data_IF_726228434628
#
_entry.id   IF_726228434628
#
_cell.length_a   1.000
_cell.length_b   1.000
_cell.length_c   1.000
_cell.angle_alpha   90.00
_cell.angle_beta   90.00
_cell.angle_gamma   90.00
#
_symmetry.space_group_name_H-M   'P 1'
#
loop_
_entity.id
_entity.type
_entity.pdbx_description
1 polymer ?
#
# COMPACT_ATOMS: atom_id res chain seq x y z
N UNK A 1 -25.03 16.09 -2.76
CA UNK A 1 -24.46 15.03 -1.71
C UNK A 1 -23.08 14.40 -1.73
N UNK A 2 -22.18 14.36 -0.87
CA UNK A 2 -20.84 13.95 -0.70
C UNK A 2 -21.02 12.33 -0.53
N UNK A 3 -21.17 11.94 -2.04
CA UNK A 3 -20.89 10.35 -2.12
C UNK A 3 -19.83 9.64 -1.56
N UNK A 4 -20.42 8.86 -0.57
CA UNK A 4 -19.32 7.95 0.19
C UNK A 4 -18.95 7.04 -0.71
N UNK A 5 -18.23 6.31 -0.39
CA UNK A 5 -17.17 5.43 -1.30
C UNK A 5 -17.91 3.64 -0.61
N UNK A 6 -18.81 3.67 -0.08
CA UNK A 6 -19.27 2.06 0.51
C UNK A 6 -19.95 1.53 -1.19
N UNK A 7 -20.24 1.90 -1.83
CA UNK A 7 -20.27 1.37 -3.51
C UNK A 7 -19.20 0.61 -4.18
N UNK A 8 -17.67 1.10 -3.42
CA UNK A 8 -16.78 0.47 -3.84
C UNK A 8 -16.60 -0.85 -4.30
N UNK A 9 -16.00 -1.27 -5.09
CA UNK A 9 -16.12 -2.90 -5.64
C UNK A 9 -14.97 -3.92 -4.33
N UNK A 10 -14.90 -3.44 -3.54
CA UNK A 10 -13.78 -3.77 -2.33
C UNK A 10 -14.14 -3.42 -1.23
N UNK A 11 -15.26 -2.79 -0.96
CA UNK A 11 -16.16 -2.92 -0.01
C UNK A 11 -17.16 -3.84 0.24
N UNK A 12 -17.12 -4.52 1.58
CA UNK A 12 -18.55 -5.59 1.62
C UNK A 12 -19.57 -5.20 1.56
N UNK A 13 -20.48 -5.92 1.14
CA UNK A 13 -21.76 -5.34 0.76
C UNK A 13 -22.98 -5.72 1.82
N UNK A 14 -22.40 -6.35 2.88
CA UNK A 14 -22.88 -7.23 4.14
C UNK A 14 -22.31 -6.76 5.28
N UNK A 15 -23.19 -6.34 6.67
CA UNK A 15 -22.51 -6.27 8.21
C UNK A 15 -23.12 -4.85 8.33
N UNK A 16 -22.49 -3.97 9.44
CA UNK A 16 -23.01 -2.56 9.60
C UNK A 16 -22.06 -1.68 8.97
N UNK A 17 -22.80 0.17 8.42
CA UNK A 17 -22.10 0.82 8.06
C UNK A 17 -20.42 1.13 8.49
N UNK A 18 -20.44 0.79 9.84
CA UNK A 18 -18.70 0.76 10.37
C UNK A 18 -17.99 0.15 10.41
N UNK A 19 -18.78 -1.52 10.07
CA UNK A 19 -17.84 -2.29 9.47
C UNK A 19 -17.27 -2.06 8.28
N UNK A 20 -18.25 -1.59 7.20
CA UNK A 20 -18.09 -1.30 5.90
C UNK A 20 -17.25 -0.01 5.59
N UNK A 21 -17.09 0.73 6.38
CA UNK A 21 -15.93 1.84 6.56
C UNK A 21 -14.76 1.16 6.88
N UNK A 22 -14.63 0.52 8.09
CA UNK A 22 -13.36 0.24 8.27
C UNK A 22 -12.94 -1.14 7.45
N UNK A 23 -13.24 -2.02 7.06
CA UNK A 23 -13.05 -2.70 5.47
C UNK A 23 -12.81 -1.72 4.38
N UNK A 24 -13.55 -0.43 4.08
CA UNK A 24 -13.46 0.57 3.11
C UNK A 24 -12.07 1.38 3.24
N UNK A 25 -11.75 1.77 4.56
CA UNK A 25 -10.19 2.54 4.78
C UNK A 25 -9.22 1.84 4.48
N UNK A 26 -9.57 0.96 5.23
CA UNK A 26 -7.79 -0.44 4.63
C UNK A 26 -7.82 -0.49 3.50
N UNK A 27 -8.56 0.00 2.44
CA UNK A 27 -8.31 -0.41 0.44
C UNK A 27 -7.71 -1.63 0.22
N UNK A 28 -8.04 -2.96 0.84
CA UNK A 28 -7.30 -3.89 1.38
C UNK A 28 -6.89 -4.71 -0.13
N UNK A 29 -7.16 -4.81 -1.05
CA UNK A 29 -6.63 -4.71 -2.73
C UNK A 29 -5.46 -4.17 -3.24
N UNK A 30 -5.50 -2.58 -3.07
CA UNK A 30 -3.99 -2.17 -2.82
C UNK A 30 -3.44 -2.14 -1.73
N UNK A 31 -3.46 -2.50 -0.32
CA UNK A 31 -2.35 -2.66 0.27
C UNK A 31 -1.97 -4.50 -0.30
N UNK A 32 -2.88 -5.07 -0.48
CA UNK A 32 -2.23 -6.19 -0.72
C UNK A 32 -1.19 -5.92 -2.56
N UNK A 33 -1.13 -5.53 -3.24
CA UNK A 33 -0.43 -4.98 -3.92
C UNK A 33 0.96 -4.38 -3.62
N UNK A 34 1.00 -3.54 -2.85
CA UNK A 34 1.92 -2.89 -1.72
C UNK A 34 2.83 -4.22 -0.98
N UNK A 35 2.26 -5.04 -0.49
CA UNK A 35 2.46 -6.02 0.66
C UNK A 35 3.58 -7.27 -0.80
N UNK A 36 2.68 -7.01 -1.72
CA UNK A 36 3.44 -8.51 -3.12
C UNK A 36 4.42 -7.77 -3.45
N UNK A 37 4.77 -6.61 -3.51
CA UNK A 37 6.06 -5.68 -3.83
C UNK A 37 6.98 -5.87 -3.27
N UNK A 38 6.89 -5.76 -1.53
CA UNK A 38 7.50 -6.01 -0.63
C UNK A 38 8.23 -7.62 -1.00
N UNK A 39 7.01 -8.35 -1.05
CA UNK A 39 7.32 -10.03 -1.25
C UNK A 39 8.57 -10.00 -2.13
N UNK A 40 7.85 -9.54 -3.41
CA UNK A 40 8.59 -9.63 -5.02
C UNK A 40 10.43 -8.94 -4.29
N UNK A 41 10.36 -8.09 -3.65
CA UNK A 41 11.73 -7.28 -3.20
C UNK A 41 12.70 -8.71 -2.06
N UNK A 42 11.54 -9.62 -1.85
CA UNK A 42 12.41 -10.53 -0.93
C UNK A 42 13.13 -11.93 -1.47
N UNK A 43 12.34 -12.05 -2.97
CA UNK A 43 13.01 -13.04 -3.84
C UNK A 43 14.93 -13.05 -3.92
N UNK A 44 15.39 -11.65 -3.81
CA UNK A 44 16.36 -11.53 -4.25
C UNK A 44 17.45 -12.35 -3.09
N UNK A 45 18.56 -12.86 -3.75
CA UNK A 45 20.07 -13.75 -2.67
C UNK A 45 18.92 -14.69 -1.75
N UNK A 46 19.95 -14.67 -0.90
CA UNK A 46 19.45 -15.99 0.41
C UNK A 46 17.88 -15.18 1.12
N UNK A 47 17.43 -16.07 1.32
CA UNK A 47 15.69 -16.25 1.63
C UNK A 47 15.63 -16.83 3.05
N UNK A 48 14.92 -15.82 3.87
CA UNK A 48 13.81 -16.27 5.14
C UNK A 48 13.02 -16.21 5.05
N UNK A 49 12.19 -17.05 5.79
CA UNK A 49 10.55 -17.33 5.54
C UNK A 49 9.94 -16.44 6.56
N UNK A 50 10.54 -15.68 8.05
CA UNK A 50 10.53 -15.28 9.33
C UNK A 50 10.84 -14.13 8.56
N UNK A 51 11.83 -13.64 7.97
CA UNK A 51 12.06 -12.03 7.13
C UNK A 51 10.82 -11.67 6.39
N UNK A 52 10.18 -12.49 5.45
CA UNK A 52 9.48 -12.61 4.84
C UNK A 52 8.04 -12.06 5.22
N UNK A 53 7.83 -12.76 6.23
CA UNK A 53 6.39 -12.78 7.20
C UNK A 53 6.65 -10.99 7.79
N UNK A 54 7.79 -11.11 8.22
CA UNK A 54 8.00 -9.35 9.19
C UNK A 54 7.68 -8.47 8.35
N UNK A 55 8.54 -8.45 7.41
CA UNK A 55 8.65 -7.29 6.25
C UNK A 55 7.48 -6.75 5.55
N UNK A 56 6.28 -8.35 5.53
CA UNK A 56 5.02 -8.26 5.15
C UNK A 56 4.25 -7.48 5.83
N UNK A 57 4.08 -8.08 7.43
CA UNK A 57 3.39 -7.25 8.40
C UNK A 57 4.03 -6.14 8.77
N UNK A 58 5.08 -5.40 8.36
CA UNK A 58 5.43 -4.05 8.54
C UNK A 58 4.38 -3.31 7.53
N UNK A 59 4.67 -3.73 6.43
CA UNK A 59 4.21 -2.92 5.41
C UNK A 59 2.36 -2.50 5.58
N UNK A 60 1.79 -4.39 5.93
CA UNK A 60 0.71 -4.51 6.01
C UNK A 60 -0.02 -3.26 7.14
N UNK A 61 0.60 -3.04 8.17
CA UNK A 61 0.54 -2.21 9.62
C UNK A 61 0.81 -0.60 8.44
N UNK A 62 1.87 -0.41 8.16
CA UNK A 62 2.41 0.68 8.04
C UNK A 62 1.41 1.57 7.00
N UNK A 63 1.42 0.78 5.67
CA UNK A 63 1.03 1.19 4.66
C UNK A 63 -0.74 1.23 4.30
N UNK A 64 -0.69 -0.36 4.63
CA UNK A 64 -2.31 -0.87 5.21
C UNK A 64 -3.32 -0.21 5.88
N UNK A 65 -2.71 0.29 7.33
CA UNK A 65 -3.50 0.36 8.45
C UNK A 65 -3.26 1.81 8.63
N UNK A 66 -1.88 2.10 8.90
CA UNK A 66 -1.22 3.41 9.46
C UNK A 66 -1.66 4.64 8.51
N UNK A 67 -1.34 4.04 7.31
CA UNK A 67 -1.47 5.55 6.50
C UNK A 67 -2.74 5.76 5.80
N UNK A 68 -3.49 4.60 5.34
CA UNK A 68 -4.83 5.23 5.36
C UNK A 68 -5.55 5.76 6.65
N UNK A 69 -5.49 5.15 7.97
CA UNK A 69 -5.76 6.02 8.75
C UNK A 69 -5.30 7.70 8.48
N UNK A 70 -4.25 7.94 8.65
CA UNK A 70 -3.88 9.19 8.51
C UNK A 70 -4.53 9.83 7.35
N UNK A 71 -4.66 9.48 5.97
CA UNK A 71 -5.14 9.55 4.96
C UNK A 71 -6.46 9.95 5.47
N UNK A 72 -7.46 9.48 5.82
CA UNK A 72 -8.71 9.89 6.31
C UNK A 72 -8.99 10.95 7.67
N UNK A 73 -7.47 11.33 8.36
CA UNK A 73 -7.24 12.13 9.23
C UNK A 73 -7.02 13.39 8.00
N UNK A 74 -5.94 13.33 7.30
CA UNK A 74 -5.52 14.66 6.73
C UNK A 74 -5.86 15.49 5.32
N UNK A 75 -6.47 13.81 4.28
CA UNK A 75 -7.11 13.95 3.18
C UNK A 75 -7.89 15.20 2.97
N UNK A 76 -7.73 16.36 2.55
CA UNK A 76 -9.18 17.12 2.07
C UNK A 76 -10.56 16.41 1.72
N UNK A 77 -10.70 15.65 0.85
CA UNK A 77 -11.64 14.92 1.05
C UNK A 77 -12.04 13.71 1.58
N UNK A 78 -13.09 14.21 2.12
CA UNK A 78 -13.86 12.94 3.12
C UNK A 78 -14.64 12.03 2.88
N UNK A 79 -13.85 11.17 2.15
CA UNK A 79 -14.98 10.04 0.84
C UNK A 79 -15.64 9.12 1.89
N UNK A 80 -15.06 8.76 3.33
CA UNK A 80 -15.41 7.55 4.15
C UNK A 80 -16.41 8.48 5.49
N UNK A 81 -16.55 9.95 5.16
CA UNK A 81 -17.16 10.98 5.93
C UNK A 81 -16.52 11.41 7.32
N UNK A 82 -16.99 11.87 8.11
CA UNK A 82 -16.19 12.08 9.12
C UNK A 82 -15.88 11.84 10.29
N UNK A 83 -14.95 11.18 10.36
CA UNK A 83 -14.65 9.92 11.38
C UNK A 83 -13.84 10.30 12.66
N UNK A 84 -13.84 10.20 13.81
CA UNK A 84 -13.30 10.08 14.78
C UNK A 84 -11.99 10.45 14.78
N UNK A 85 -11.10 11.47 14.69
CA UNK A 85 -9.77 11.50 14.36
C UNK A 85 -8.85 10.99 15.28
N UNK A 86 -9.58 11.11 16.65
CA UNK A 86 -8.82 10.43 17.94
C UNK A 86 -8.62 9.21 17.60
N UNK A 87 -9.55 8.31 17.08
CA UNK A 87 -9.54 7.04 16.75
C UNK A 87 -8.56 6.40 15.89
N UNK A 88 -8.82 7.33 14.75
CA UNK A 88 -7.60 7.41 13.56
C UNK A 88 -6.24 7.25 14.17
N UNK A 89 -5.92 8.26 14.41
CA UNK A 89 -4.74 8.13 15.20
C UNK A 89 -4.22 7.13 16.65
N UNK A 90 -4.82 6.81 16.97
CA UNK A 90 -5.05 5.58 18.27
C UNK A 90 -4.27 4.65 17.24
N UNK A 91 -4.90 4.28 16.06
CA UNK A 91 -4.90 3.11 15.17
C UNK A 91 -3.80 2.99 13.98
N UNK A 92 -3.42 4.77 13.90
CA UNK A 92 -1.55 4.85 13.02
C UNK A 92 -0.98 4.66 14.55
N UNK A 93 -1.32 4.97 15.68
CA UNK A 93 -0.15 4.91 16.41
C UNK A 93 0.17 3.77 16.49
N UNK A 94 -0.20 2.81 16.84
CA UNK A 94 -0.46 1.51 17.37
C UNK A 94 0.23 0.43 16.19
N UNK A 95 -0.59 0.75 14.79
CA UNK A 95 0.20 0.25 14.06
C UNK A 95 1.97 -0.18 13.80
N UNK A 96 1.79 2.03 13.42
CA UNK A 96 3.51 2.14 13.31
C UNK A 96 4.49 1.93 14.82
N UNK A 97 4.08 1.96 15.74
CA UNK A 97 4.35 1.04 16.74
C UNK A 97 5.10 -0.10 16.68
N UNK A 98 3.75 -1.57 15.99
CA UNK A 98 4.44 -2.58 15.95
C UNK A 98 5.43 -2.72 14.04
N UNK A 99 5.35 -1.97 13.25
CA UNK A 99 5.85 -1.64 12.25
C UNK A 99 7.12 -1.30 12.62
N UNK A 100 7.86 -0.34 13.16
CA UNK A 100 8.82 0.34 13.59
C UNK A 100 9.51 -0.34 14.68
N UNK A 101 8.90 -1.21 15.77
CA UNK A 101 9.64 -1.68 16.44
C UNK A 101 10.06 -3.18 15.61
N UNK A 102 9.38 -3.81 14.75
CA UNK A 102 10.21 -4.57 13.61
C UNK A 102 10.91 -4.37 12.93
N UNK A 103 10.48 -3.31 12.13
CA UNK A 103 11.70 -2.68 10.90
C UNK A 103 13.33 -2.11 11.74
N UNK A 104 13.06 -1.43 12.85
CA UNK A 104 14.12 -1.40 13.76
C UNK A 104 15.16 -2.35 14.18
N UNK A 105 14.14 -3.51 14.49
CA UNK A 105 14.65 -4.82 14.96
C UNK A 105 15.50 -5.50 14.04
N UNK A 106 15.23 -5.23 12.94
CA UNK A 106 15.73 -6.24 11.64
C UNK A 106 17.27 -5.11 11.24
N UNK A 107 17.15 -3.99 11.10
CA UNK A 107 17.69 -2.88 11.45
C UNK A 107 19.20 -2.82 11.55
N UNK A 108 18.39 -2.71 12.77
CA UNK A 108 19.81 -3.09 13.76
C UNK A 108 20.69 -4.71 13.90
N UNK A 109 19.73 -5.84 13.48
CA UNK A 109 20.35 -6.79 13.39
C UNK A 109 21.46 -7.24 12.68
N UNK A 110 20.97 -6.87 11.96
CA UNK A 110 22.05 -7.00 10.35
C UNK A 110 21.77 -6.30 8.80
N UNK A 111 20.29 -5.69 9.23
CA UNK A 111 20.12 -5.09 7.68
C UNK A 111 19.89 -3.42 7.75
N UNK A 112 21.06 -2.96 8.03
CA UNK A 112 21.05 -1.52 8.54
C UNK A 112 20.37 -0.82 7.13
N UNK A 113 20.28 -1.11 6.24
CA UNK A 113 19.84 -0.54 4.50
C UNK A 113 18.71 0.16 5.06
N UNK A 114 17.45 -1.04 5.81
CA UNK A 114 16.24 -0.79 6.02
C UNK A 114 16.10 0.99 6.76
N UNK A 115 17.12 1.27 7.13
CA UNK A 115 17.19 3.10 8.40
C UNK A 115 17.05 3.86 7.30
N UNK A 116 17.71 3.81 5.84
CA UNK A 116 17.76 4.64 4.99
C UNK A 116 16.37 4.72 4.33
N UNK A 117 15.66 3.84 4.25
CA UNK A 117 14.83 3.04 3.30
C UNK A 117 13.22 3.65 4.60
N UNK A 118 13.39 3.01 5.56
CA UNK A 118 12.60 3.23 6.30
C UNK A 118 12.37 4.85 6.47
N UNK A 119 13.37 6.19 6.81
CA UNK A 119 13.43 7.58 6.75
C UNK A 119 12.58 7.74 5.77
N UNK A 120 12.80 7.11 4.65
CA UNK A 120 12.23 7.53 2.91
C UNK A 120 11.05 7.45 3.16
N UNK A 121 10.48 6.04 3.59
CA UNK A 121 9.22 5.90 3.69
C UNK A 121 8.22 6.03 4.89
N UNK A 122 8.57 6.52 6.21
CA UNK A 122 7.96 7.00 7.06
C UNK A 122 7.92 9.01 6.37
N UNK A 123 9.04 9.25 5.69
CA UNK A 123 8.73 10.85 5.12
C UNK A 123 7.43 10.91 4.14
N UNK A 124 7.39 9.94 3.23
CA UNK A 124 5.71 9.90 2.21
C UNK A 124 5.27 9.37 2.93
N UNK A 125 4.57 8.74 3.94
CA UNK A 125 3.59 8.45 4.89
C UNK A 125 2.99 9.05 5.46
N UNK A 126 3.79 10.09 6.16
CA UNK A 126 3.31 10.95 7.01
C UNK A 126 2.92 12.68 5.74
N UNK A 127 4.17 13.14 4.81
CA UNK A 127 3.85 13.67 3.98
C UNK A 127 2.96 13.93 3.26
N UNK A 128 2.96 12.71 2.55
CA UNK A 128 1.45 12.51 1.85
C UNK A 128 0.27 12.36 1.97
N UNK A 129 0.04 11.45 3.49
CA UNK A 129 -1.44 11.35 4.13
C UNK A 129 -1.75 11.89 4.92
N UNK A 130 -1.01 13.21 5.38
CA UNK A 130 -1.33 13.81 5.92
C UNK A 130 -1.40 15.19 5.21
N UNK A 131 -1.11 15.13 3.52
CA UNK A 131 -0.92 16.62 2.99
C UNK A 131 -0.22 17.35 3.61
N UNK A 132 1.03 16.90 4.45
CA UNK A 132 1.88 18.47 4.85
C UNK A 132 2.53 19.06 3.37
N UNK A 133 3.24 19.93 3.85
CA UNK A 133 3.73 20.93 2.70
C UNK A 133 2.89 21.33 2.21
N UNK A 134 1.61 21.67 2.36
CA UNK A 134 0.33 21.91 1.46
C UNK A 134 -0.12 20.90 0.12
N UNK A 135 0.39 19.34 0.32
CA UNK A 135 0.38 18.67 -0.50
C UNK A 135 1.24 18.22 -1.45
N UNK A 136 2.04 19.10 -1.82
CA UNK A 136 3.43 19.00 -2.57
C UNK A 136 3.68 17.32 -3.20
N UNK A 137 3.32 16.39 -1.78
CA UNK A 137 3.87 14.93 -2.16
C UNK A 137 2.53 14.24 -2.34
N UNK A 138 1.49 15.06 -2.26
CA UNK A 138 0.54 14.04 -2.96
C UNK A 138 0.33 14.01 -4.21
N UNK A 139 0.85 12.94 -4.83
CA UNK A 139 0.96 13.09 -6.28
C UNK A 139 1.34 11.77 -6.52
N UNK A 140 1.64 11.31 -7.91
CA UNK A 140 1.86 10.11 -9.04
C UNK A 140 3.10 10.06 -8.53
N UNK A 141 3.97 10.47 -8.74
CA UNK A 141 5.37 10.52 -8.49
C UNK A 141 5.61 9.87 -7.41
N UNK A 142 5.31 10.94 -6.27
CA UNK A 142 5.75 9.87 -4.91
C UNK A 142 5.09 9.05 -4.77
N UNK A 143 3.88 8.78 -5.52
CA UNK A 143 2.88 7.56 -5.13
C UNK A 143 4.32 6.32 -5.95
N UNK A 144 4.34 6.60 -6.65
CA UNK A 144 5.15 5.05 -7.56
C UNK A 144 6.62 4.83 -6.71
N UNK A 145 6.98 6.42 -6.14
CA UNK A 145 8.52 6.35 -5.51
C UNK A 145 7.80 4.86 -4.12
N UNK A 146 6.95 5.47 -3.89
CA UNK A 146 6.82 5.03 -1.82
C UNK A 146 5.98 3.84 -1.88
N UNK A 147 5.06 3.54 -3.28
CA UNK A 147 4.36 2.22 -2.86
C UNK A 147 4.53 1.24 -4.42
N UNK A 148 5.51 1.96 -4.92
CA UNK A 148 6.30 1.20 -6.14
C UNK A 148 7.01 0.51 -5.35
N UNK A 149 8.36 1.33 -5.24
CA UNK A 149 9.95 1.55 -5.67
C UNK A 149 10.09 0.44 -4.74
N UNK A 150 10.22 1.76 -3.36
CA UNK A 150 10.76 1.35 -1.92
C UNK A 150 10.35 0.12 -1.16
N UNK A 151 9.30 -0.61 -1.18
CA UNK A 151 8.62 -1.56 -1.17
C UNK A 151 9.55 -2.56 -1.32
N UNK A 152 9.69 -2.70 -2.50
CA UNK A 152 10.87 -3.68 -3.43
C UNK A 152 12.07 -3.77 -2.86
N UNK A 153 12.61 -2.66 -2.68
CA UNK A 153 13.70 -2.17 -2.06
C UNK A 153 13.78 -2.51 -0.41
N UNK A 154 12.50 -2.62 0.39
CA UNK A 154 12.67 -3.17 2.00
C UNK A 154 12.77 -4.46 1.54
N UNK A 155 12.11 -4.94 1.24
CA UNK A 155 12.22 -6.83 0.56
C UNK A 155 13.72 -7.46 0.31
N UNK A 156 14.25 -6.73 -0.53
CA UNK A 156 15.25 -6.88 -0.64
C UNK A 156 16.42 -6.40 -0.15
N UNK A 157 16.21 -5.28 1.04
CA UNK A 157 17.48 -5.12 2.07
C UNK A 157 16.90 -6.06 3.54
N UNK A 158 15.91 -6.43 3.69
CA UNK A 158 15.64 -6.96 5.22
C UNK A 158 16.20 -8.58 4.64
N UNK A 159 16.77 -9.09 3.75
CA UNK A 159 16.71 -10.59 3.48
C UNK A 159 18.34 -10.35 3.36
N UNK A 160 18.85 -9.12 2.49
CA UNK A 160 20.06 -9.21 2.07
C UNK A 160 21.23 -8.21 2.65
N UNK A 161 20.47 -7.37 3.21
CA UNK A 161 21.34 -6.04 3.17
C UNK A 161 21.74 -5.59 2.31
N UNK A 162 21.04 -5.43 1.13
CA UNK A 162 21.53 -4.76 -0.36
C UNK A 162 20.74 -4.77 -1.67
N UNK A 163 20.65 -3.85 -2.44
CA UNK A 163 19.97 -3.71 -3.84
C UNK A 163 20.60 -4.25 -4.79
N UNK A 164 19.80 -5.80 -5.05
CA UNK A 164 20.55 -6.90 -6.18
C UNK A 164 19.97 -6.05 -7.69
N UNK A 165 20.62 -6.49 -9.07
CA UNK A 165 20.05 -6.41 -10.47
C UNK A 165 18.58 -6.90 -9.95
N UNK A 166 18.27 -7.93 -9.72
CA UNK A 166 16.72 -8.15 -9.63
C UNK A 166 16.03 -8.05 -8.71
N UNK A 167 16.32 -7.19 -7.81
CA UNK A 167 15.31 -6.22 -7.05
C UNK A 167 15.02 -5.06 -7.57
N UNK A 168 15.93 -4.00 -8.54
CA UNK A 168 16.13 -2.81 -9.37
C UNK A 168 14.98 -3.33 -10.57
N UNK A 169 15.40 -4.50 -11.61
CA UNK A 169 14.57 -5.43 -12.39
C UNK A 169 12.78 -5.02 -11.28
N UNK A 170 12.75 -5.69 -10.54
CA UNK A 170 11.39 -5.75 -10.06
C UNK A 170 10.69 -4.60 -9.32
N UNK A 171 11.29 -3.55 -9.11
CA UNK A 171 11.02 -2.26 -8.54
C UNK A 171 10.92 -1.36 -9.84
N UNK A 172 11.89 -1.74 -11.29
CA UNK A 172 10.68 -1.04 -12.50
C UNK A 172 9.55 -1.91 -12.69
N UNK A 173 9.16 -3.03 -12.46
CA UNK A 173 8.37 -3.81 -12.62
C UNK A 173 7.23 -3.45 -11.72
N UNK A 174 7.20 -3.21 -10.51
CA UNK A 174 6.16 -2.80 -9.73
C UNK A 174 5.93 -0.92 -9.34
N UNK A 175 7.18 -0.35 -9.83
CA UNK A 175 6.98 1.37 -10.82
C UNK A 175 5.96 1.34 -11.83
N UNK A 176 5.99 0.27 -13.02
CA UNK A 176 5.14 0.80 -13.84
C UNK A 176 3.52 -0.06 -13.95
N UNK A 177 3.83 -1.14 -12.72
CA UNK A 177 2.57 -1.62 -12.48
C UNK A 177 1.17 -0.81 -11.41
N UNK A 178 2.22 0.45 -10.50
CA UNK A 178 1.92 1.01 -10.01
C UNK A 178 1.19 2.63 -10.74
N UNK A 179 2.34 2.55 -11.69
CA UNK A 179 1.62 3.80 -12.99
C UNK A 179 0.49 3.42 -13.34
N UNK A 180 0.43 2.30 -14.09
CA UNK A 180 -1.28 1.83 -14.55
C UNK A 180 -2.70 1.43 -13.87
N UNK A 181 -2.07 0.71 -12.55
CA UNK A 181 -3.12 1.35 -11.58
C UNK A 181 -3.52 2.54 -11.26
N UNK A 182 -2.52 3.52 -10.93
CA UNK A 182 -2.94 5.14 -10.28
C UNK A 182 -3.73 5.21 -11.44
N UNK A 183 -2.81 5.03 -12.56
CA UNK A 183 -3.95 6.20 -14.28
C UNK A 183 -5.17 5.88 -14.29
N UNK A 184 -5.51 4.55 -13.93
CA UNK A 184 -6.57 3.97 -14.20
C UNK A 184 -8.03 4.08 -12.93
N UNK A 185 -6.87 4.32 -11.57
CA UNK A 185 -7.75 4.64 -10.26
C UNK A 185 -8.64 5.81 -10.69
N UNK A 186 -7.41 6.80 -10.90
CA UNK A 186 -7.68 8.06 -10.81
C UNK A 186 -9.22 8.27 -12.08
N UNK A 187 -9.61 8.06 -13.11
CA UNK A 187 -10.26 7.77 -14.37
C UNK A 187 -11.73 7.18 -13.50
N UNK A 188 -11.43 6.24 -12.95
CA UNK A 188 -12.25 5.27 -11.86
C UNK A 188 -13.06 6.15 -11.27
N UNK A 189 -12.13 6.72 -9.81
CA UNK A 189 -12.98 7.61 -9.64
C UNK A 189 -13.24 8.99 -10.28
N UNK A 190 -12.91 9.50 -10.47
CA UNK A 190 -13.48 11.02 -11.13
C UNK A 190 -15.06 10.33 -12.14
N UNK A 191 -15.02 9.31 -12.82
CA UNK A 191 -16.41 9.02 -13.33
C UNK A 191 -17.21 8.78 -12.26
N UNK A 192 -17.00 8.23 -11.71
CA UNK A 192 -18.05 7.36 -10.33
C UNK A 192 -18.17 8.89 -9.19
N UNK A 193 -17.90 9.91 -9.56
CA UNK A 193 -17.36 11.11 -8.66
C UNK A 193 -18.58 11.98 -9.70
N UNK A 194 -18.38 12.20 -10.77
CA UNK A 194 -19.34 13.09 -11.80
C UNK A 194 -20.61 12.04 -12.30
N UNK A 195 -20.78 10.99 -11.71
CA UNK A 195 -21.97 9.91 -12.47
C UNK A 195 -22.07 9.96 -13.95
N UNK A 196 -20.43 9.61 -14.68
CA UNK A 196 -20.20 9.51 -15.64
C UNK A 196 -20.72 8.09 -16.26
N UNK A 197 -19.92 7.92 -17.28
CA UNK A 197 -20.53 6.55 -18.18
C UNK A 197 -20.56 5.21 -17.16
N UNK A 198 -21.54 4.91 -17.08
CA UNK A 198 -21.38 3.07 -16.84
C UNK A 198 -20.30 2.11 -17.17
N UNK A 199 -20.59 2.34 -18.54
CA UNK A 199 -19.83 1.47 -19.45
C UNK A 199 -18.04 1.53 -19.23
N UNK A 200 -17.94 3.01 -19.12
CA UNK A 200 -16.35 3.22 -19.02
C UNK A 200 -16.33 2.77 -17.01
N UNK A 201 -16.88 3.13 -16.08
CA UNK A 201 -16.81 2.80 -15.02
C UNK A 201 -16.33 1.20 -14.76
N UNK A 202 -17.45 0.62 -15.69
CA UNK A 202 -17.01 -0.98 -15.44
C UNK A 202 -15.71 -1.57 -16.14
N UNK A 203 -15.62 -0.69 -17.27
CA UNK A 203 -14.11 -0.92 -17.69
C UNK A 203 -13.09 -1.17 -16.95
N UNK A 204 -13.03 0.32 -16.17
CA UNK A 204 -11.89 0.61 -15.80
C UNK A 204 -12.52 0.04 -13.79
N UNK A 205 -12.97 -0.82 -13.68
CA UNK A 205 -13.18 -1.06 -12.44
C UNK A 205 -13.09 -2.78 -12.80
N UNK A 206 -12.83 -3.40 -13.95
CA UNK A 206 -12.34 -4.53 -14.50
C UNK A 206 -10.58 -4.59 -14.53
N UNK A 207 -10.03 -3.16 -15.05
CA UNK A 207 -8.82 -3.49 -15.22
C UNK A 207 -8.17 -3.34 -13.92
N UNK A 208 -8.96 -2.67 -12.94
CA UNK A 208 -8.42 -2.57 -11.51
C UNK A 208 -7.90 -3.94 -10.72
N UNK A 209 -9.57 -4.38 -10.77
CA UNK A 209 -9.39 -6.16 -10.66
C UNK A 209 -8.60 -7.13 -11.43
N UNK A 210 -7.83 -6.73 -12.41
CA UNK A 210 -7.47 -8.01 -13.06
C UNK A 210 -6.02 -7.21 -12.80
N UNK A 211 -5.50 -6.01 -12.09
CA UNK A 211 -4.01 -6.10 -12.09
C UNK A 211 -4.23 -6.46 -10.81
N UNK A 212 -5.08 -6.35 -9.79
CA UNK A 212 -4.78 -6.98 -7.88
C UNK A 212 -4.87 -8.08 -7.84
N UNK A 213 -5.85 -8.89 -8.41
CA UNK A 213 -5.68 -10.55 -8.74
C UNK A 213 -4.59 -10.81 -9.32
N UNK A 214 -3.91 -10.15 -10.72
CA UNK A 214 -2.89 -10.94 -11.50
C UNK A 214 -1.78 -10.35 -10.42
N UNK A 215 -1.50 -9.22 -9.86
CA UNK A 215 -0.44 -9.51 -8.95
C UNK A 215 -0.37 -10.48 -7.46
N UNK A 216 -1.31 -10.59 -7.34
CA UNK A 216 -2.04 -11.22 -5.83
C UNK A 216 -1.34 -12.34 -5.92
N UNK A 217 -2.21 -13.14 -6.66
CA UNK A 217 -2.26 -14.37 -7.44
C UNK A 217 -1.07 -14.78 -7.85
N UNK A 218 -0.10 -14.19 -8.50
CA UNK A 218 0.85 -14.23 -9.29
C UNK A 218 2.39 -13.82 -8.57
N UNK A 219 1.94 -13.58 -7.07
CA UNK A 219 2.61 -13.47 -6.04
C UNK A 219 2.77 -14.52 -5.34
N UNK A 220 1.38 -15.35 -5.22
CA UNK A 220 1.19 -16.51 -3.83
C UNK A 220 1.20 -17.83 -5.05
N UNK A 221 1.18 -18.22 -6.35
CA UNK A 221 1.60 -19.19 -7.17
C UNK A 221 3.31 -19.10 -6.83
N UNK A 222 4.05 -17.85 -7.54
CA UNK A 222 5.24 -17.89 -7.28
C UNK A 222 6.30 -18.37 -6.02
N UNK A 223 5.43 -17.99 -4.95
CA UNK A 223 5.67 -18.91 -3.45
C UNK A 223 5.50 -19.98 -3.39
N UNK A 224 4.70 -20.25 -3.73
CA UNK A 224 3.80 -21.73 -3.80
C UNK A 224 4.95 -22.52 -4.61
N UNK A 225 5.26 -22.35 -5.89
CA UNK A 225 6.13 -22.94 -6.79
C UNK A 225 7.59 -23.10 -6.10
N UNK A 226 8.24 -21.95 -5.85
CA UNK A 226 9.42 -21.89 -5.12
C UNK A 226 9.41 -23.09 -3.73
N UNK A 227 8.93 -23.48 -3.15
CA UNK A 227 8.71 -24.09 -1.87
C UNK A 227 8.06 -25.21 -1.83
N UNK A 228 7.21 -26.13 -2.97
CA UNK A 228 6.81 -27.25 -3.13
C UNK A 228 7.67 -27.40 -4.48
#
# INVERSE_FOLDING_TARGET
MQTDRLSEWFVPKFGSRNFRISVGILFLPYTCIVTSFVAWGSLSGSFELDRLAAICIVYFLAVGVAAHSLDAVGGKTKPWGNLPKRKLWIVSLIALGIAFTLGLYYAFLDSPLLIPIGIAEGFFLFAYNLELFGGKFHNNISTIISWGILPVFAGSAIQTNSISIEALILAAVSALVTYVLISNSRIYKELKRSFGDVSLIHKKEIILKTITFGVITGTVIFFILRFY
#
